data_IF_015441573637
#
_entry.id   IF_015441573637
#
_cell.length_a   1.000
_cell.length_b   1.000
_cell.length_c   1.000
_cell.angle_alpha   90.00
_cell.angle_beta   90.00
_cell.angle_gamma   90.00
#
_symmetry.space_group_name_H-M   'P 1'
#
loop_
_entity.id
_entity.type
_entity.pdbx_description
1 polymer ?
#
# COMPACT_ATOMS: atom_id res chain seq x y z
N UNK A 1 12.14 16.55 -17.81
CA UNK A 1 11.58 17.31 -16.85
C UNK A 1 12.08 16.45 -15.21
N UNK A 2 13.10 16.47 -14.16
CA UNK A 2 13.79 15.41 -13.66
C UNK A 2 12.90 15.12 -12.82
N UNK A 3 12.95 13.66 -12.20
CA UNK A 3 12.50 12.70 -11.60
C UNK A 3 13.54 13.51 -9.34
N UNK A 4 13.65 14.87 -9.95
CA UNK A 4 14.27 15.51 -8.45
C UNK A 4 14.13 15.35 -7.08
N UNK A 5 13.02 14.70 -7.04
CA UNK A 5 12.07 14.18 -5.83
C UNK A 5 12.36 13.12 -5.08
N UNK A 6 12.79 12.09 -6.00
CA UNK A 6 12.65 10.77 -5.19
C UNK A 6 14.58 10.70 -4.42
N UNK A 7 14.85 11.19 -3.22
CA UNK A 7 15.99 10.78 -2.78
C UNK A 7 16.66 9.38 -3.10
N UNK A 8 18.02 10.09 -3.72
CA UNK A 8 19.01 9.29 -4.80
C UNK A 8 19.58 8.00 -3.26
N UNK A 9 18.28 7.63 -2.03
CA UNK A 9 18.43 6.72 -1.32
C UNK A 9 17.91 5.25 -1.55
N UNK A 10 18.69 4.26 -1.22
CA UNK A 10 18.53 2.50 -1.66
C UNK A 10 17.22 2.44 -1.28
N UNK A 11 15.85 3.10 -1.54
CA UNK A 11 14.43 2.29 -1.81
C UNK A 11 14.35 1.29 -2.94
N UNK A 12 15.09 0.11 -2.24
CA UNK A 12 14.92 -1.44 -3.13
C UNK A 12 13.60 -1.19 -3.45
N UNK A 13 13.23 -1.13 -4.71
CA UNK A 13 12.07 -1.09 -5.24
C UNK A 13 11.49 -2.77 -5.47
N UNK A 14 12.02 -3.68 -4.80
CA UNK A 14 10.91 -5.01 -5.11
C UNK A 14 9.85 -5.03 -5.43
N UNK A 15 9.16 -4.31 -6.35
CA UNK A 15 7.88 -4.55 -6.66
C UNK A 15 7.71 -5.95 -6.52
N UNK A 16 7.57 -6.83 -5.87
CA UNK A 16 6.76 -8.15 -6.07
C UNK A 16 5.41 -8.59 -6.17
N UNK A 17 4.86 -6.90 -5.78
CA UNK A 17 3.40 -7.07 -6.37
C UNK A 17 2.68 -6.04 -7.01
N UNK A 18 1.55 -6.31 -7.87
CA UNK A 18 1.07 -5.36 -8.74
C UNK A 18 0.71 -3.96 -8.55
N UNK A 19 0.88 -2.89 -8.96
CA UNK A 19 0.66 -1.85 -9.49
C UNK A 19 -0.29 -1.71 -9.82
N UNK A 20 -1.39 -0.68 -9.59
CA UNK A 20 -3.02 -0.47 -9.86
C UNK A 20 -3.03 0.92 -10.24
N UNK A 21 -4.07 1.10 -11.46
CA UNK A 21 -4.18 2.34 -11.62
C UNK A 21 -5.91 2.71 -11.33
N UNK A 22 -5.73 3.95 -10.97
CA UNK A 22 -6.67 4.42 -10.20
C UNK A 22 -6.68 6.60 -10.65
N UNK A 23 -8.33 6.56 -11.42
CA UNK A 23 -8.27 7.99 -11.54
C UNK A 23 -6.97 8.37 -12.07
N UNK A 24 -6.35 7.84 -12.97
CA UNK A 24 -5.51 8.12 -14.32
C UNK A 24 -3.88 8.64 -13.22
N UNK A 25 -4.03 7.97 -11.96
CA UNK A 25 -2.64 7.92 -11.40
C UNK A 25 -2.65 6.13 -11.04
N UNK A 26 -1.22 5.68 -10.86
CA UNK A 26 -0.91 4.69 -10.50
C UNK A 26 -0.42 4.51 -9.02
N UNK A 27 -0.85 3.39 -8.58
CA UNK A 27 -0.17 3.46 -6.71
C UNK A 27 0.35 1.62 -6.70
N UNK A 28 1.24 1.70 -6.11
CA UNK A 28 1.79 0.05 -5.28
C UNK A 28 1.95 0.56 -4.30
N UNK A 29 1.93 -0.48 -3.67
CA UNK A 29 3.24 -0.51 -2.59
C UNK A 29 4.63 -0.42 -2.29
N UNK A 30 4.94 0.45 -2.01
CA UNK A 30 6.47 0.47 -1.62
C UNK A 30 6.83 0.70 0.16
N UNK A 31 8.23 0.05 0.31
CA UNK A 31 8.99 -0.31 1.44
C UNK A 31 10.06 0.85 2.01
N UNK A 32 10.32 1.53 2.64
CA UNK A 32 11.20 2.36 3.17
C UNK A 32 12.33 1.94 3.42
N UNK A 33 13.64 1.72 2.91
CA UNK A 33 14.65 0.94 3.14
C UNK A 33 15.72 1.06 4.21
N UNK A 34 15.32 2.77 4.35
CA UNK A 34 16.31 3.45 5.78
C UNK A 34 15.66 2.81 7.23
N UNK A 35 13.92 2.94 6.69
CA UNK A 35 13.74 1.47 8.05
C UNK A 35 13.83 0.46 8.01
N UNK A 36 14.35 0.33 9.26
CA UNK A 36 15.06 -0.71 10.18
C UNK A 36 13.80 -1.81 10.45
N UNK A 37 12.39 -1.42 10.37
CA UNK A 37 11.27 -2.13 10.22
C UNK A 37 10.62 -2.60 8.83
N UNK A 38 11.75 -2.00 7.99
CA UNK A 38 11.10 -2.06 6.27
C UNK A 38 9.54 -1.90 6.25
N UNK A 39 8.86 -0.84 6.96
CA UNK A 39 7.26 -0.62 6.99
C UNK A 39 6.91 -0.23 5.27
N UNK A 40 5.48 -0.65 4.47
CA UNK A 40 5.24 -0.66 4.31
C UNK A 40 4.50 0.47 4.16
N UNK A 41 4.20 1.48 3.13
CA UNK A 41 3.86 2.80 2.62
C UNK A 41 2.78 2.16 1.34
N UNK A 42 1.87 3.04 1.04
CA UNK A 42 1.30 3.27 -0.71
C UNK A 42 2.14 4.47 -0.94
N UNK A 43 2.34 4.12 -2.44
CA UNK A 43 3.00 5.04 -2.81
C UNK A 43 2.11 5.49 -4.53
N UNK A 44 1.64 6.85 -4.85
CA UNK A 44 1.32 7.29 -6.08
C UNK A 44 2.11 7.73 -6.65
N UNK A 45 1.86 7.51 -8.35
CA UNK A 45 2.59 8.33 -9.05
C UNK A 45 1.25 9.29 -9.66
N UNK A 46 1.63 10.92 -9.30
CA UNK A 46 0.74 11.62 -9.35
C UNK A 46 1.20 12.04 -10.78
N UNK A 47 0.41 11.53 -12.24
CA UNK A 47 0.68 11.92 -13.57
C UNK A 47 0.40 13.70 -13.85
N UNK A 48 -0.29 13.90 -12.92
CA UNK A 48 -0.76 15.65 -13.38
C UNK A 48 0.51 16.54 -12.60
N UNK A 49 1.00 15.52 -11.45
CA UNK A 49 2.27 16.56 -10.60
C UNK A 49 3.26 16.30 -11.18
N UNK A 50 3.41 15.02 -11.86
CA UNK A 50 4.40 14.31 -12.42
C UNK A 50 5.39 14.36 -11.16
N UNK A 51 5.39 13.84 -10.04
CA UNK A 51 5.74 13.67 -8.95
C UNK A 51 4.96 12.11 -8.38
N UNK A 52 6.27 11.47 -7.22
CA UNK A 52 5.75 11.02 -6.28
C UNK A 52 5.20 11.39 -4.81
N UNK A 53 3.81 10.46 -4.45
CA UNK A 53 3.57 10.96 -3.01
C UNK A 53 3.10 9.25 -1.95
N UNK A 54 3.94 9.90 -1.09
CA UNK A 54 3.65 8.77 0.36
C UNK A 54 2.53 8.95 0.78
N UNK A 55 1.56 7.53 1.09
CA UNK A 55 0.23 7.70 1.81
C UNK A 55 0.94 6.85 2.88
N UNK A 56 -0.15 6.88 3.43
CA UNK A 56 0.23 5.93 4.66
C UNK A 56 -0.72 4.52 4.68
N UNK A 57 -0.44 3.56 5.20
CA UNK A 57 -1.41 2.26 4.97
C UNK A 57 -1.99 2.33 6.38
N UNK A 58 -3.28 1.19 6.50
CA UNK A 58 -4.05 1.29 7.85
C UNK A 58 -3.35 0.83 8.77
N UNK A 59 -2.42 0.01 8.47
CA UNK A 59 -1.52 -1.15 8.82
C UNK A 59 0.08 -0.66 8.68
N UNK A 60 0.69 -1.73 10.04
CA UNK A 60 1.91 -1.47 9.45
C UNK A 60 2.50 -3.23 9.54
N UNK A 61 3.05 -3.21 8.21
CA UNK A 61 3.51 -4.58 7.53
C UNK A 61 4.89 -4.58 7.54
N UNK A 62 5.12 -5.89 7.50
CA UNK A 62 6.84 -6.23 7.21
C UNK A 62 6.63 -7.14 5.66
N UNK A 63 7.28 -6.15 4.94
CA UNK A 63 7.18 -6.89 3.62
C UNK A 63 7.83 -7.99 3.49
N UNK A 64 8.89 -8.74 4.10
CA UNK A 64 9.48 -9.24 4.16
C UNK A 64 8.43 -10.82 4.92
N UNK A 65 8.11 -10.59 5.94
CA UNK A 65 7.26 -11.87 6.10
C UNK A 65 5.21 -11.77 5.88
N UNK A 66 5.18 -10.42 5.63
CA UNK A 66 3.62 -9.96 5.70
C UNK A 66 3.12 -10.34 4.34
N UNK A 67 2.28 -10.57 3.81
CA UNK A 67 1.28 -10.18 2.27
C UNK A 67 0.22 -8.83 2.60
N UNK A 68 0.42 -8.20 1.39
CA UNK A 68 -0.11 -6.83 1.26
C UNK A 68 -0.64 -6.87 -0.42
N UNK A 69 -1.70 -7.33 -0.94
CA UNK A 69 -2.37 -7.06 -1.97
C UNK A 69 -3.51 -6.00 -2.29
N UNK A 70 -2.69 -5.12 -3.77
CA UNK A 70 -3.37 -3.69 -3.71
C UNK A 70 -4.45 -4.21 -4.90
N UNK A 71 -5.74 -3.47 -4.79
CA UNK A 71 -6.33 -3.96 -5.76
C UNK A 71 -7.23 -2.46 -5.70
N UNK A 72 -8.52 -2.21 -7.06
CA UNK A 72 -9.37 -0.84 -6.83
C UNK A 72 -10.41 -1.40 -7.27
N UNK A 73 -11.53 -0.82 -6.46
CA UNK A 73 -12.94 -1.53 -6.11
C UNK A 73 -13.88 -0.31 -7.06
N UNK A 74 -14.61 -0.31 -8.08
CA UNK A 74 -15.04 0.28 -8.91
C UNK A 74 -14.56 1.45 -9.54
N UNK A 75 -13.25 1.37 -9.84
CA UNK A 75 -12.50 2.25 -10.46
C UNK A 75 -12.74 3.81 -9.45
N UNK A 76 -12.97 4.18 -8.39
CA UNK A 76 -13.00 5.07 -7.14
C UNK A 76 -12.38 4.64 -5.94
N UNK A 77 -12.24 3.72 -5.79
CA UNK A 77 -11.43 3.07 -4.29
C UNK A 77 -10.49 2.46 -4.87
N UNK A 78 -9.29 2.60 -3.47
CA UNK A 78 -8.40 1.31 -3.72
C UNK A 78 -8.94 0.15 -2.41
N UNK A 79 -8.33 -1.24 -2.58
CA UNK A 79 -8.76 -2.09 -1.68
C UNK A 79 -7.51 -2.83 -1.25
N UNK A 80 -7.16 -2.64 -0.02
CA UNK A 80 -5.26 -3.42 0.24
C UNK A 80 -6.13 -4.77 1.31
N UNK A 81 -5.75 -5.98 0.77
CA UNK A 81 -5.57 -7.24 1.59
C UNK A 81 -4.28 -6.65 2.08
N UNK A 82 -4.31 -7.14 3.66
CA UNK A 82 -3.51 -7.49 4.71
C UNK A 82 -3.37 -8.84 5.23
N UNK A 83 -2.36 -10.04 4.74
CA UNK A 83 -2.12 -11.22 5.46
C UNK A 83 -1.08 -10.70 6.49
N UNK A 84 -1.27 -10.96 8.22
CA UNK A 84 -0.18 -11.02 8.98
C UNK A 84 0.10 -12.72 8.79
N UNK A 85 1.67 -12.64 8.76
CA UNK A 85 2.20 -13.53 9.71
C UNK A 85 2.67 -14.07 10.59
N UNK A 86 2.03 -13.48 11.87
CA UNK A 86 2.00 -14.22 13.11
C UNK A 86 0.80 -15.58 13.36
N UNK A 87 1.39 -16.03 14.64
CA UNK A 87 -0.12 -17.21 15.22
C UNK A 87 -0.79 -16.23 16.26
N UNK A 88 -1.99 -16.32 16.23
CA UNK A 88 -3.01 -16.92 15.05
C UNK A 88 -2.29 -15.88 13.84
N UNK A 89 -2.51 -15.95 12.25
CA UNK A 89 -2.71 -15.49 11.10
C UNK A 89 -3.40 -14.50 10.85
N UNK A 90 -3.47 -13.48 10.89
CA UNK A 90 -4.93 -12.53 10.36
C UNK A 90 -4.54 -12.10 8.99
N UNK A 91 -5.78 -12.65 8.45
CA UNK A 91 -6.57 -11.74 7.11
C UNK A 91 -7.33 -10.71 6.99
N UNK A 92 -6.65 -9.15 6.80
CA UNK A 92 -7.51 -7.87 6.92
C UNK A 92 -7.83 -7.13 5.97
N UNK A 93 -8.81 -7.03 5.38
CA UNK A 93 -9.28 -6.03 3.98
C UNK A 93 -9.68 -4.75 4.45
N UNK A 94 -9.18 -3.78 3.91
CA UNK A 94 -9.60 -2.34 4.03
C UNK A 94 -9.83 -1.55 2.45
N UNK A 95 -10.65 -0.90 2.31
CA UNK A 95 -11.13 -0.08 1.46
C UNK A 95 -11.05 1.26 1.70
N UNK A 96 -10.36 1.74 0.90
CA UNK A 96 -10.28 3.66 0.88
C UNK A 96 -11.42 4.01 1.03
N UNK A 97 -11.49 4.88 1.53
CA UNK A 97 -12.55 6.11 1.21
C UNK A 97 -12.25 6.83 -0.40
N UNK A 98 -13.87 7.05 -0.76
CA UNK A 98 -13.20 8.20 -2.20
C UNK A 98 -12.03 8.95 -2.57
N UNK A 99 -10.69 8.21 -3.48
CA UNK A 99 -9.61 9.53 -3.22
C UNK A 99 -10.61 10.73 -3.69
N UNK A 100 -10.38 11.54 -3.47
CA UNK A 100 -10.89 12.91 -4.35
C UNK A 100 -9.12 13.83 -3.64
N UNK A 101 -10.29 15.24 -4.37
CA UNK A 101 -8.82 16.13 -4.56
C UNK A 101 -7.86 16.33 -3.31
N UNK A 102 -8.46 16.44 -2.70
CA UNK A 102 -6.80 16.54 -1.31
C UNK A 102 -5.83 15.54 -1.31
N UNK A 103 -5.98 14.74 -2.56
CA UNK A 103 -5.00 13.59 -2.45
C UNK A 103 -4.62 12.88 -0.56
N UNK A 104 -5.69 12.72 0.16
CA UNK A 104 -5.56 12.35 1.05
C UNK A 104 -6.16 10.63 1.36
N UNK A 105 -5.45 9.52 1.82
CA UNK A 105 -5.77 8.36 1.73
C UNK A 105 -6.42 8.02 3.21
N UNK A 106 -7.94 8.27 3.67
CA UNK A 106 -8.26 7.46 4.67
C UNK A 106 -9.07 6.21 4.15
N UNK A 107 -8.90 5.03 5.47
CA UNK A 107 -9.40 3.57 5.55
C UNK A 107 -10.20 2.94 5.98
N UNK A 108 -10.89 2.51 6.07
CA UNK A 108 -12.11 1.26 6.68
C UNK A 108 -12.15 -0.12 6.73
N UNK A 109 -11.98 -0.52 7.53
CA UNK A 109 -11.67 -2.21 7.49
C UNK A 109 -13.30 -2.58 7.41
N UNK A 110 -12.82 -3.31 6.18
CA UNK A 110 -14.06 -4.15 5.28
C UNK A 110 -14.53 -5.63 6.39
N UNK A 111 -13.70 -6.53 6.39
CA UNK A 111 -13.34 -7.37 7.38
C UNK A 111 -12.22 -8.04 8.05
N UNK A 112 -11.61 -8.73 8.71
CA UNK A 112 -10.82 -9.16 9.58
C UNK A 112 -11.49 -10.58 10.02
N UNK A 113 -9.91 -11.31 9.60
CA UNK A 113 -10.50 -13.06 10.21
C UNK A 113 -9.11 -13.74 10.64
N UNK A 114 -9.31 -14.13 11.80
CA UNK A 114 -8.70 -15.15 12.49
C UNK A 114 -8.57 -16.28 11.72
N UNK A 115 -7.12 -16.84 11.06
CA UNK A 115 -6.64 -18.06 10.93
C UNK A 115 -5.96 -19.05 11.95
N UNK A 116 -7.32 -19.11 12.17
CA UNK A 116 -6.48 -20.83 13.64
C UNK A 116 -6.08 -21.65 13.02
N UNK A 117 -5.01 -22.03 13.16
CA UNK A 117 -4.70 -23.13 12.43
C UNK A 117 -5.01 -24.20 13.55
N UNK A 118 -6.19 -24.53 13.05
CA UNK A 118 -6.41 -26.03 13.59
C UNK A 118 -5.69 -27.24 13.13
N UNK A 119 -4.63 -27.70 14.09
CA UNK A 119 -3.38 -28.45 13.93
C UNK A 119 -3.08 -29.00 15.06
#
# INVERSE_FOLDING_TARGET
>A
RVLDDIPHDETYFETKRRAVSLMGNTYWIALDGHDKLFRGFLLQFDFTKERFQRFHLPFECNYHTDTVELSTVREEKLAVLFEKFVRPTTVEVWLSNKIDQLNDVSWRMLFNVDLHGTY
#
